data_IF_630153741658
#
_entry.id   IF_630153741658
#
_cell.length_a   1.000
_cell.length_b   1.000
_cell.length_c   1.000
_cell.angle_alpha   90.00
_cell.angle_beta   90.00
_cell.angle_gamma   90.00
#
_symmetry.space_group_name_H-M   'P 1'
#
loop_
_entity.id
_entity.type
_entity.pdbx_description
1 polymer ?
#
# COMPACT_ATOMS: atom_id res chain seq x y z
N UNK A 1 -32.89 -6.32 19.42
CA UNK A 1 -33.28 -5.47 18.26
C UNK A 1 -32.07 -4.55 18.47
N UNK A 2 -31.86 -4.10 19.44
CA UNK A 2 -30.97 -3.08 19.47
C UNK A 2 -29.25 -3.77 18.86
N UNK A 3 -28.93 -4.91 18.99
CA UNK A 3 -28.33 -5.43 18.75
C UNK A 3 -27.50 -5.90 17.16
N UNK A 4 -28.97 -6.21 16.62
CA UNK A 4 -28.70 -6.25 15.34
C UNK A 4 -28.63 -5.20 14.29
N UNK A 5 -28.79 -4.12 15.00
CA UNK A 5 -28.73 -2.70 14.35
C UNK A 5 -27.10 -2.17 14.52
N UNK A 6 -26.75 -2.55 15.76
CA UNK A 6 -24.99 -2.46 16.12
C UNK A 6 -24.55 -3.04 15.23
N UNK A 7 -25.04 -4.48 15.07
CA UNK A 7 -24.23 -5.60 14.15
C UNK A 7 -24.29 -5.15 12.25
N UNK A 8 -25.41 -4.67 12.09
CA UNK A 8 -25.61 -4.03 10.71
C UNK A 8 -24.69 -2.62 10.60
N UNK A 9 -24.63 -1.98 11.54
CA UNK A 9 -23.26 -0.74 11.80
C UNK A 9 -22.13 -0.81 11.73
N UNK A 10 -22.36 -1.76 12.74
CA UNK A 10 -20.16 -2.22 12.19
C UNK A 10 -20.41 -2.99 10.97
N UNK A 11 -21.10 -3.99 10.22
CA UNK A 11 -21.00 -4.08 8.90
C UNK A 11 -20.70 -2.76 7.91
N UNK A 12 -21.62 -1.87 7.55
CA UNK A 12 -21.63 -1.15 6.83
C UNK A 12 -20.27 -0.74 7.24
N UNK A 13 -19.65 0.08 8.42
CA UNK A 13 -17.90 0.76 8.64
C UNK A 13 -17.16 0.14 8.13
N UNK A 14 -17.20 -1.36 8.27
CA UNK A 14 -16.23 -2.14 7.49
C UNK A 14 -16.38 -2.41 6.11
N UNK A 15 -17.27 -1.93 5.51
CA UNK A 15 -17.74 -2.01 4.30
C UNK A 15 -17.08 -0.85 3.50
N UNK A 16 -17.62 0.28 4.19
CA UNK A 16 -17.21 1.49 4.35
C UNK A 16 -15.63 1.65 3.57
N UNK A 17 -14.56 1.10 5.10
CA UNK A 17 -13.41 1.04 5.20
C UNK A 17 -12.87 0.25 3.95
N UNK A 18 -13.42 -0.31 3.33
CA UNK A 18 -13.45 -1.52 2.05
C UNK A 18 -13.05 -0.30 0.55
N UNK A 19 -14.26 0.31 0.64
CA UNK A 19 -14.41 0.67 -0.28
C UNK A 19 -13.48 2.06 -0.44
N UNK A 20 -13.49 2.67 0.49
CA UNK A 20 -12.26 3.47 0.81
C UNK A 20 -10.75 3.19 0.18
N UNK A 21 -10.26 1.95 0.69
CA UNK A 21 -9.55 1.28 0.12
C UNK A 21 -9.43 1.12 -1.47
N UNK A 22 -10.26 0.46 -1.91
CA UNK A 22 -10.34 0.23 -3.21
C UNK A 22 -10.47 1.20 -3.82
N UNK A 23 -11.31 2.63 -3.36
CA UNK A 23 -11.26 3.86 -4.41
C UNK A 23 -9.54 4.53 -4.89
N UNK A 24 -9.28 3.99 -3.45
CA UNK A 24 -7.31 4.38 -3.34
C UNK A 24 -6.93 3.96 -4.08
N UNK A 25 -6.48 2.40 -4.45
CA UNK A 25 -6.13 1.35 -5.38
C UNK A 25 -6.29 2.03 -6.88
N UNK A 26 -7.73 2.29 -6.80
CA UNK A 26 -8.33 2.46 -8.45
C UNK A 26 -7.74 4.13 -8.69
N UNK A 27 -7.61 4.63 -7.91
CA UNK A 27 -6.97 6.26 -8.26
C UNK A 27 -5.44 6.16 -8.46
N UNK A 28 -4.87 5.28 -7.72
CA UNK A 28 -3.34 4.97 -7.86
C UNK A 28 -3.18 3.81 -9.02
N UNK A 29 -4.19 3.19 -9.75
CA UNK A 29 -3.48 2.13 -11.15
C UNK A 29 -2.58 2.77 -11.86
N UNK A 30 -2.34 3.88 -11.95
CA UNK A 30 -1.39 4.06 -12.82
C UNK A 30 -0.07 4.69 -12.03
N UNK A 31 0.02 5.09 -10.98
CA UNK A 31 0.91 5.43 -10.04
C UNK A 31 2.00 4.48 -10.38
N UNK A 32 3.26 4.85 -10.63
CA UNK A 32 4.29 3.73 -10.55
C UNK A 32 5.02 3.82 -9.14
N UNK A 33 5.49 2.18 -9.01
CA UNK A 33 5.82 1.56 -7.43
C UNK A 33 4.17 1.53 -6.82
N UNK A 34 3.36 1.83 -6.82
CA UNK A 34 2.22 1.52 -6.04
C UNK A 34 2.00 0.09 -5.71
N UNK A 35 1.70 0.16 -4.23
CA UNK A 35 1.22 -1.20 -3.90
C UNK A 35 -0.20 -1.51 -3.45
N UNK A 36 -0.99 -2.23 -3.82
CA UNK A 36 -2.31 -2.37 -3.47
C UNK A 36 -2.66 -2.65 -1.67
N UNK A 37 -3.31 -2.02 -1.06
CA UNK A 37 -3.81 -2.10 0.00
C UNK A 37 -4.93 -3.39 0.41
N UNK A 38 -4.32 -4.20 1.23
CA UNK A 38 -5.07 -5.03 2.09
C UNK A 38 -5.89 -5.23 3.00
N UNK A 39 -7.27 -5.58 2.94
CA UNK A 39 -8.19 -4.98 3.78
C UNK A 39 -8.56 -6.48 3.92
N UNK A 40 -8.52 -6.67 5.24
CA UNK A 40 -8.76 -8.24 5.75
C UNK A 40 -10.16 -7.54 7.09
N UNK A 41 -11.24 -8.47 6.96
CA UNK A 41 -12.32 -8.13 7.83
C UNK A 41 -12.10 -9.75 9.02
N UNK A 42 -12.31 -8.78 10.49
CA UNK A 42 -12.39 -9.77 11.67
C UNK A 42 -13.95 -9.70 11.98
N UNK A 43 -14.45 -10.90 12.51
CA UNK A 43 -15.40 -10.69 13.40
C UNK A 43 -15.13 -10.29 14.97
N UNK A 44 -16.32 -9.35 15.31
CA UNK A 44 -16.60 -9.07 16.63
C UNK A 44 -17.39 -9.88 17.42
N UNK A 45 -16.41 -10.51 18.68
CA UNK A 45 -17.35 -11.34 19.50
C UNK A 45 -17.32 -10.61 20.63
N UNK A 46 -19.10 -10.36 20.90
CA UNK A 46 -19.60 -9.77 21.92
C UNK A 46 -19.91 -10.65 23.25
N UNK A 47 -18.96 -10.95 23.69
CA UNK A 47 -19.17 -11.91 24.99
C UNK A 47 -19.15 -11.41 26.58
N UNK A 48 -20.13 -10.59 26.84
CA UNK A 48 -20.39 -10.24 28.26
C UNK A 48 -20.13 -10.76 29.32
N UNK A 49 -19.28 -10.86 30.48
CA UNK A 49 -18.57 -12.48 31.10
C UNK A 49 -20.36 -12.83 31.81
N UNK A 50 -21.43 -12.36 31.73
CA UNK A 50 -22.75 -12.29 32.43
C UNK A 50 -23.37 -13.40 31.47
N UNK A 51 -23.22 -13.24 30.59
CA UNK A 51 -24.20 -13.53 29.45
C UNK A 51 -23.78 -15.26 29.07
N UNK A 52 -22.40 -14.99 29.00
CA UNK A 52 -21.64 -16.83 28.71
C UNK A 52 -22.62 -18.06 30.28
N UNK A 53 -23.17 -17.09 31.29
CA UNK A 53 -23.69 -18.42 32.22
C UNK A 53 -25.10 -18.43 31.80
N UNK A 54 -26.00 -18.16 31.06
CA UNK A 54 -27.09 -18.49 31.23
C UNK A 54 -27.53 -19.25 29.84
N UNK A 55 -26.89 -19.48 28.58
CA UNK A 55 -27.62 -20.23 27.30
C UNK A 55 -26.51 -20.44 26.31
N UNK A 56 -25.57 -20.27 26.93
CA UNK A 56 -24.26 -20.90 25.60
C UNK A 56 -24.39 -20.41 24.41
N UNK A 57 -25.10 -19.08 24.36
CA UNK A 57 -25.41 -18.89 22.66
C UNK A 57 -24.46 -17.24 22.86
N UNK A 58 -22.95 -17.28 22.02
CA UNK A 58 -22.44 -16.20 21.87
C UNK A 58 -22.77 -15.28 20.56
N UNK A 59 -23.46 -14.28 20.96
CA UNK A 59 -23.57 -12.85 19.97
C UNK A 59 -23.24 -12.10 19.30
N UNK A 60 -22.49 -12.25 17.73
CA UNK A 60 -21.86 -11.82 17.05
C UNK A 60 -22.12 -10.23 17.33
N UNK A 61 -21.34 -9.25 17.44
CA UNK A 61 -20.89 -7.80 17.66
C UNK A 61 -21.00 -7.45 16.25
N UNK A 62 -20.75 -8.14 14.93
CA UNK A 62 -20.69 -7.76 13.69
C UNK A 62 -19.31 -7.72 13.05
N UNK A 63 -18.89 -7.15 12.15
CA UNK A 63 -17.63 -7.07 11.39
C UNK A 63 -17.06 -5.92 11.82
N UNK A 64 -15.56 -5.87 12.15
CA UNK A 64 -14.36 -4.67 11.58
C UNK A 64 -13.59 -4.75 10.28
N UNK A 65 -13.43 -4.26 9.83
CA UNK A 65 -11.72 -3.83 8.61
C UNK A 65 -10.99 -3.69 8.97
N UNK A 66 -9.91 -3.95 9.09
CA UNK A 66 -8.60 -4.01 9.73
C UNK A 66 -7.34 -4.05 8.22
N UNK A 67 -6.55 -2.67 8.11
CA UNK A 67 -6.07 -3.09 6.66
C UNK A 67 -4.63 -3.97 7.62
N UNK A 68 -3.94 -4.68 6.94
CA UNK A 68 -3.51 -5.90 7.51
C UNK A 68 -2.22 -5.90 6.27
N UNK A 69 -1.86 -4.49 5.44
CA UNK A 69 -0.93 -4.30 5.28
C UNK A 69 -0.65 -4.10 3.19
N UNK A 70 0.46 -3.59 2.96
CA UNK A 70 0.08 -3.96 1.37
C UNK A 70 0.33 -5.17 0.49
N UNK A 71 0.27 -5.91 -0.32
CA UNK A 71 0.32 -6.62 -1.41
C UNK A 71 1.55 -6.49 -2.43
N UNK A 72 2.86 -6.94 -1.36
CA UNK A 72 4.17 -6.03 -2.59
C UNK A 72 4.57 -7.60 -4.08
N UNK A 73 3.25 -7.89 -4.04
CA UNK A 73 3.31 -8.87 -5.47
C UNK A 73 4.48 -7.37 -6.83
N UNK A 74 5.12 -8.48 -7.64
CA UNK A 74 5.69 -7.48 -8.59
C UNK A 74 4.36 -6.99 -9.40
N UNK A 75 4.36 -5.96 -9.68
CA UNK A 75 3.49 -5.02 -10.98
C UNK A 75 4.04 -5.39 -12.30
N UNK A 76 3.79 -4.69 -13.56
CA UNK A 76 4.03 -4.81 -14.83
C UNK A 76 4.77 -3.66 -14.78
N UNK A 77 6.12 -4.16 -15.77
CA UNK A 77 7.02 -3.26 -16.21
C UNK A 77 6.31 -2.67 -17.57
N UNK A 78 6.72 -1.57 -17.45
CA UNK A 78 6.85 -0.11 -18.33
C UNK A 78 8.06 0.31 -19.09
N UNK A 79 8.18 0.04 -20.25
CA UNK A 79 9.34 0.87 -20.96
C UNK A 79 9.20 2.16 -20.85
N UNK A 80 10.47 3.17 -20.78
CA UNK A 80 9.72 4.36 -20.50
C UNK A 80 11.30 4.84 -21.64
N UNK A 81 12.63 4.19 -21.97
CA UNK A 81 13.31 4.23 -22.42
C UNK A 81 14.34 5.76 -21.70
N UNK A 82 13.68 6.09 -20.66
CA UNK A 82 14.26 7.25 -20.04
C UNK A 82 15.41 6.66 -19.24
N UNK A 83 16.81 7.23 -18.93
CA UNK A 83 17.73 6.55 -18.95
C UNK A 83 17.95 6.67 -17.15
N UNK A 84 17.05 7.64 -16.68
CA UNK A 84 17.13 7.71 -15.43
C UNK A 84 15.83 6.37 -14.48
N UNK A 85 15.19 6.49 -15.36
CA UNK A 85 13.86 5.44 -14.66
C UNK A 85 14.93 3.94 -14.56
N UNK A 86 14.20 3.60 -13.63
CA UNK A 86 14.81 2.00 -13.46
C UNK A 86 13.84 1.28 -12.47
N UNK A 87 13.70 -0.04 -12.55
CA UNK A 87 12.87 -1.10 -11.97
C UNK A 87 13.09 -2.12 -11.27
N UNK A 88 13.08 -2.56 -10.41
CA UNK A 88 13.22 -2.99 -9.05
C UNK A 88 12.67 -4.75 -9.81
N UNK A 89 13.56 -5.97 -10.39
CA UNK A 89 13.02 -6.89 -10.66
C UNK A 89 13.71 -7.75 -9.04
N UNK A 90 12.10 -8.42 -8.55
CA UNK A 90 12.23 -9.14 -7.52
C UNK A 90 12.17 -8.82 -6.35
N UNK A 91 12.32 -9.26 -5.05
CA UNK A 91 11.96 -8.33 -3.94
C UNK A 91 12.86 -7.79 -3.31
N UNK A 92 12.22 -6.20 -2.54
CA UNK A 92 13.40 -5.81 -2.12
C UNK A 92 12.92 -3.68 -2.14
N UNK A 93 13.41 -3.34 -2.11
CA UNK A 93 13.57 -2.02 -2.21
C UNK A 93 14.42 -0.80 -2.55
N UNK A 94 14.39 0.19 -3.18
CA UNK A 94 15.73 1.14 -3.23
C UNK A 94 15.95 1.95 -2.06
N UNK A 95 17.21 2.06 -1.43
CA UNK A 95 16.99 2.57 -0.25
C UNK A 95 16.99 4.42 -0.34
N UNK A 96 15.80 5.37 0.31
CA UNK A 96 16.33 6.70 -0.04
C UNK A 96 16.15 7.13 1.78
N UNK A 97 16.72 8.92 1.02
CA UNK A 97 17.00 9.23 2.46
C UNK A 97 16.06 10.67 2.53
N UNK A 98 14.97 10.89 3.34
CA UNK A 98 13.79 12.18 3.38
C UNK A 98 14.27 12.62 4.48
N UNK A 99 14.55 14.06 4.58
CA UNK A 99 14.69 14.94 5.92
C UNK A 99 15.80 14.48 7.04
N UNK A 100 16.95 13.75 6.51
CA UNK A 100 17.59 12.90 6.90
C UNK A 100 16.95 11.56 7.71
N UNK A 101 16.13 11.15 7.37
CA UNK A 101 15.40 9.69 7.47
C UNK A 101 15.47 8.90 6.79
N UNK A 102 15.84 7.51 6.67
CA UNK A 102 15.98 6.45 5.59
C UNK A 102 14.21 6.17 5.38
N UNK A 103 14.13 6.31 3.99
CA UNK A 103 13.01 5.57 3.62
C UNK A 103 13.31 4.41 2.23
N UNK A 104 12.31 3.56 2.03
CA UNK A 104 12.04 2.66 1.19
C UNK A 104 11.54 2.79 0.02
N UNK A 105 12.10 2.87 -1.31
CA UNK A 105 10.95 3.07 -2.19
C UNK A 105 11.09 2.15 -3.46
N UNK A 106 9.67 1.51 -4.17
CA UNK A 106 10.00 0.79 -5.60
C UNK A 106 9.44 2.20 -6.37
N UNK A 107 9.49 3.18 -6.28
CA UNK A 107 9.23 4.17 -7.48
C UNK A 107 10.82 4.28 -7.97
N UNK A 108 11.09 4.20 -8.96
CA UNK A 108 12.26 4.20 -9.83
C UNK A 108 12.14 5.70 -10.50
N UNK A 109 11.45 6.37 -10.55
CA UNK A 109 11.48 7.36 -11.31
C UNK A 109 12.54 8.13 -10.96
N UNK A 110 13.75 8.70 -11.13
CA UNK A 110 14.71 9.27 -10.65
C UNK A 110 15.15 9.96 -11.75
N UNK A 111 15.40 11.38 -10.88
CA UNK A 111 15.72 12.45 -11.70
C UNK A 111 17.34 13.45 -10.72
N UNK A 112 18.22 14.06 -11.27
CA UNK A 112 19.01 15.07 -10.69
C UNK A 112 18.30 16.84 -10.08
N UNK A 113 18.44 16.81 -9.14
CA UNK A 113 18.24 18.02 -8.31
C UNK A 113 19.26 19.21 -9.05
N UNK A 114 18.88 20.74 -8.97
CA UNK A 114 19.42 21.46 -9.07
C UNK A 114 20.89 21.62 -8.74
N UNK A 115 21.40 20.61 -7.81
CA UNK A 115 22.88 20.72 -7.40
C UNK A 115 23.24 19.24 -7.88
N UNK A 116 22.76 18.45 -9.19
CA UNK A 116 23.44 17.21 -9.48
C UNK A 116 23.14 15.96 -8.61
N UNK A 117 22.29 16.22 -7.39
CA UNK A 117 22.44 14.56 -6.93
C UNK A 117 21.29 13.77 -7.25
N UNK A 118 20.72 12.16 -7.27
CA UNK A 118 20.66 12.03 -7.74
C UNK A 118 18.73 11.74 -6.75
N UNK A 119 17.97 11.97 -7.20
CA UNK A 119 16.63 11.32 -6.27
C UNK A 119 15.36 11.34 -6.89
N UNK A 120 14.07 11.33 -6.08
CA UNK A 120 12.97 11.52 -6.97
C UNK A 120 12.48 13.00 -7.09
N UNK A 121 11.09 12.97 -7.82
CA UNK A 121 10.52 14.24 -8.09
C UNK A 121 10.43 14.99 -6.72
N UNK A 122 10.22 14.44 -5.27
CA UNK A 122 10.06 14.70 -4.04
C UNK A 122 11.23 15.91 -3.62
N UNK A 123 12.37 15.16 -4.23
CA UNK A 123 13.23 15.87 -2.98
C UNK A 123 13.85 14.58 -2.28
N UNK A 124 13.18 13.39 -2.74
CA UNK A 124 14.19 12.89 -1.49
C UNK A 124 15.38 12.25 -2.06
N UNK A 125 16.65 12.15 -1.85
CA UNK A 125 17.64 11.53 -2.27
C UNK A 125 17.95 10.12 -2.05
N UNK A 126 18.73 9.64 -3.04
CA UNK A 126 19.15 8.26 -3.37
C UNK A 126 20.45 7.93 -1.99
N UNK A 127 20.31 6.69 -1.17
CA UNK A 127 21.63 6.17 -0.36
C UNK A 127 22.10 5.24 -0.74
N UNK A 128 23.86 5.28 -0.94
CA UNK A 128 24.24 6.89 -0.66
C UNK A 128 23.90 7.60 -1.57
N UNK A 129 24.72 8.97 -1.45
CA UNK A 129 24.40 9.91 -2.27
C UNK A 129 25.13 10.06 -3.62
N UNK A 130 24.43 10.13 -4.92
CA UNK A 130 25.36 9.86 -6.06
C UNK A 130 24.75 10.84 -6.73
N UNK A 131 25.82 11.86 -6.92
CA UNK A 131 26.29 13.07 -7.42
C UNK A 131 26.74 13.50 -9.39
N UNK A 132 26.24 13.74 -10.25
CA UNK A 132 26.65 14.37 -11.17
C UNK A 132 27.47 15.28 -11.32
N UNK A 133 28.39 15.23 -12.03
CA UNK A 133 29.43 16.22 -11.84
C UNK A 133 28.48 17.73 -12.72
N UNK A 134 29.38 18.84 -12.56
CA UNK A 134 28.65 20.23 -13.55
C UNK A 134 29.10 19.90 -15.17
N UNK A 135 27.66 20.32 -15.24
CA UNK A 135 28.12 20.65 -16.95
C UNK A 135 28.00 18.88 -17.91
N UNK A 136 27.08 17.90 -17.13
CA UNK A 136 27.27 16.72 -17.93
C UNK A 136 25.88 16.57 -18.17
N UNK A 137 25.23 15.84 -19.35
CA UNK A 137 23.96 15.38 -19.60
C UNK A 137 23.57 14.09 -18.71
N UNK A 138 22.85 13.92 -18.07
CA UNK A 138 21.84 12.51 -17.64
C UNK A 138 21.69 11.45 -18.59
N UNK A 139 22.13 12.03 -19.83
CA UNK A 139 21.34 10.99 -21.30
C UNK A 139 22.67 9.61 -20.98
N UNK A 140 24.03 10.22 -20.62
CA UNK A 140 24.77 9.08 -20.67
C UNK A 140 24.98 8.85 -18.81
N UNK A 141 24.27 8.60 -18.27
CA UNK A 141 24.20 7.41 -16.92
C UNK A 141 24.05 6.20 -17.47
N UNK A 142 24.75 5.43 -16.96
CA UNK A 142 24.34 3.64 -17.13
C UNK A 142 24.25 3.31 -15.80
N UNK A 143 23.04 2.35 -15.73
CA UNK A 143 22.82 1.86 -13.90
C UNK A 143 22.70 0.22 -14.72
N UNK A 144 23.73 -0.41 -14.04
CA UNK A 144 23.82 -2.05 -13.96
C UNK A 144 22.53 -2.51 -13.23
N UNK A 145 22.45 -3.78 -13.25
CA UNK A 145 21.38 -4.89 -12.73
C UNK A 145 22.14 -4.46 -11.21
N UNK A 146 23.02 -4.55 -11.09
CA UNK A 146 23.87 -4.98 -9.52
C UNK A 146 23.57 -3.28 -8.77
N UNK A 147 22.72 -2.46 -9.36
CA UNK A 147 22.77 -0.77 -8.71
C UNK A 147 24.18 0.12 -9.36
N UNK A 148 24.89 -0.30 -9.77
CA UNK A 148 26.45 0.41 -9.78
C UNK A 148 25.80 1.40 -11.09
N UNK A 149 25.69 2.67 -10.71
CA UNK A 149 25.15 4.24 -11.51
C UNK A 149 27.39 4.25 -11.93
N UNK A 150 27.26 4.37 -13.43
CA UNK A 150 28.27 4.89 -14.39
C UNK A 150 28.05 5.71 -15.40
N UNK A 151 28.73 6.95 -15.12
CA UNK A 151 29.06 8.22 -16.44
C UNK A 151 30.43 7.50 -17.19
N UNK A 152 29.98 7.92 -18.86
CA UNK A 152 30.86 7.72 -19.24
C UNK A 152 32.04 6.20 -18.96
N UNK A 153 31.88 5.47 -18.34
CA UNK A 153 32.85 4.30 -17.96
C UNK A 153 33.22 4.95 -16.20
N UNK A 154 32.90 5.86 -15.88
CA UNK A 154 33.45 6.34 -14.84
C UNK A 154 32.11 6.08 -13.53
N UNK A 155 32.67 5.27 -12.55
CA UNK A 155 31.65 5.24 -11.41
C UNK A 155 30.81 6.55 -10.68
N UNK A 156 29.94 6.23 -10.69
CA UNK A 156 29.46 7.85 -9.98
C UNK A 156 29.42 7.10 -8.50
N UNK A 157 28.71 6.21 -8.10
CA UNK A 157 28.35 5.48 -7.05
C UNK A 157 27.64 3.94 -7.33
N UNK A 158 27.00 3.27 -5.94
CA UNK A 158 25.95 2.36 -6.18
C UNK A 158 24.43 2.54 -5.51
N UNK A 159 23.35 2.57 -6.47
CA UNK A 159 22.08 1.99 -5.58
C UNK A 159 21.76 1.80 -4.87
N UNK A 160 21.51 1.59 -3.35
CA UNK A 160 21.36 0.60 -2.16
C UNK A 160 20.40 0.18 -2.21
N UNK A 161 20.07 -1.76 -2.74
CA UNK A 161 19.26 -2.28 -3.05
C UNK A 161 19.10 -3.06 -1.18
N UNK A 162 18.02 -2.86 -0.70
CA UNK A 162 17.67 -3.32 0.77
C UNK A 162 16.16 -4.11 0.58
N UNK A 163 15.94 -5.07 1.69
CA UNK A 163 14.84 -5.71 1.95
C UNK A 163 14.61 -5.91 2.95
N UNK A 164 13.22 -6.36 3.60
CA UNK A 164 13.06 -6.24 5.17
C UNK A 164 12.19 -8.18 5.16
N UNK A 165 12.51 -8.19 6.59
CA UNK A 165 12.04 -10.00 6.50
C UNK A 165 10.71 -9.86 6.45
N UNK A 166 9.55 -8.68 6.86
CA UNK A 166 8.33 -8.63 7.07
C UNK A 166 7.80 -7.44 5.92
N UNK A 167 7.46 -7.27 5.23
CA UNK A 167 7.01 -6.28 3.98
C UNK A 167 5.69 -5.61 4.38
N UNK A 168 4.92 -6.42 5.11
CA UNK A 168 3.43 -6.56 5.58
C UNK A 168 3.52 -4.79 7.04
N UNK A 169 4.87 -5.12 7.88
CA UNK A 169 5.29 -4.34 8.84
C UNK A 169 5.35 -2.43 8.54
N UNK A 170 5.69 -2.36 7.48
CA UNK A 170 6.64 -1.48 7.13
C UNK A 170 5.36 -0.13 6.90
N UNK A 171 5.89 0.99 7.56
CA UNK A 171 4.87 2.20 7.33
C UNK A 171 4.81 2.80 6.59
N UNK A 172 3.69 2.95 5.50
CA UNK A 172 3.51 4.18 4.56
C UNK A 172 3.72 5.49 4.49
N UNK A 173 4.48 6.60 4.22
CA UNK A 173 4.75 7.78 4.41
C UNK A 173 4.05 8.74 3.44
N UNK A 174 3.44 8.21 2.34
CA UNK A 174 2.76 8.53 1.14
C UNK A 174 4.34 8.49 -0.07
N UNK A 175 3.14 8.95 -0.81
CA UNK A 175 4.66 9.03 -2.21
C UNK A 175 5.36 7.91 -2.85
N UNK A 176 4.70 6.69 -2.34
CA UNK A 176 5.36 4.91 -2.31
C UNK A 176 6.45 4.80 -1.61
N UNK A 177 6.71 5.77 -0.58
CA UNK A 177 7.77 5.70 0.11
C UNK A 177 7.53 5.41 1.49
N UNK A 178 8.21 3.96 1.97
CA UNK A 178 7.78 3.35 3.80
C UNK A 178 8.82 3.79 4.68
N UNK A 179 8.82 3.76 5.55
CA UNK A 179 9.29 3.24 6.71
C UNK A 179 9.69 2.17 7.49
N UNK A 180 11.09 1.87 7.71
CA UNK A 180 11.09 0.98 8.32
C UNK A 180 10.44 0.55 9.57
N UNK A 181 10.09 -0.33 10.42
CA UNK A 181 9.02 -0.47 11.54
C UNK A 181 9.69 -1.63 12.64
N UNK A 182 9.44 -1.70 13.81
CA UNK A 182 9.88 -2.86 14.60
C UNK A 182 8.95 -3.99 14.15
N UNK A 183 7.94 -3.87 13.30
CA UNK A 183 7.30 -5.21 12.67
C UNK A 183 8.00 -5.63 11.26
N UNK A 184 8.13 -4.63 10.55
CA UNK A 184 9.27 -4.98 9.40
C UNK A 184 10.19 -5.68 9.43
N UNK A 185 11.02 -5.72 10.93
CA UNK A 185 12.01 -5.84 11.17
C UNK A 185 13.32 -4.94 10.81
N UNK A 186 14.56 -5.33 10.77
CA UNK A 186 15.59 -4.36 10.36
C UNK A 186 16.05 -4.80 8.85
N UNK A 187 16.19 -3.38 8.42
CA UNK A 187 16.71 -3.10 6.91
C UNK A 187 17.67 -4.19 6.37
N UNK A 188 17.83 -4.71 5.45
CA UNK A 188 19.08 -5.95 5.27
C UNK A 188 19.41 -5.76 3.32
N UNK A 189 20.64 -5.75 2.97
CA UNK A 189 21.05 -5.93 1.80
C UNK A 189 19.73 -6.89 1.06
N UNK A 190 19.47 -6.29 -0.15
CA UNK A 190 19.09 -6.94 -0.84
C UNK A 190 19.15 -8.64 -1.36
N UNK A 191 18.55 -9.10 -2.25
CA UNK A 191 19.48 -10.98 -2.04
C UNK A 191 20.06 -10.78 -3.59
N UNK A 192 21.52 -11.43 -3.73
CA UNK A 192 21.51 -11.25 -5.02
C UNK A 192 20.31 -11.81 -6.65
N UNK A 193 19.24 -12.38 -6.23
CA UNK A 193 18.20 -12.11 -7.42
C UNK A 193 17.71 -11.11 -7.39
N UNK A 194 17.83 -9.86 -6.55
CA UNK A 194 17.32 -8.85 -6.94
C UNK A 194 17.93 -7.78 -7.78
N UNK A 195 17.71 -7.71 -8.84
CA UNK A 195 18.14 -6.96 -10.13
C UNK A 195 17.53 -5.64 -10.23
N UNK A 196 18.47 -4.47 -10.75
CA UNK A 196 17.96 -3.00 -11.14
C UNK A 196 17.47 -3.37 -12.91
N UNK A 197 16.34 -2.64 -13.85
CA UNK A 197 16.18 -2.39 -15.02
C UNK A 197 16.14 -1.31 -15.33
N UNK A 198 17.43 -0.72 -16.08
CA UNK A 198 17.41 0.77 -17.00
C UNK A 198 16.15 1.10 -17.66
N UNK A 199 16.18 1.47 -17.84
CA UNK A 199 14.67 2.81 -18.72
C UNK A 199 13.28 2.05 -18.75
N UNK A 200 12.92 1.41 -17.63
CA UNK A 200 11.38 1.03 -17.39
C UNK A 200 11.34 1.03 -16.05
N UNK A 201 10.21 1.36 -15.79
CA UNK A 201 9.46 1.29 -14.41
C UNK A 201 8.49 0.43 -13.82
N UNK A 202 8.52 0.05 -12.85
CA UNK A 202 7.10 -0.68 -12.35
C UNK A 202 5.81 -0.02 -12.17
N UNK A 203 5.43 -0.46 -13.10
CA UNK A 203 3.62 -0.18 -12.35
C UNK A 203 2.86 -0.60 -11.03
N UNK A 204 1.68 0.17 -10.80
CA UNK A 204 0.89 0.06 -9.82
C UNK A 204 0.66 -2.08 -9.99
N UNK A 205 0.30 -2.92 -8.89
CA UNK A 205 0.17 -4.41 -9.16
C UNK A 205 -1.65 -4.27 -8.86
N UNK A 206 -2.10 -3.16 -8.70
CA UNK A 206 -3.34 -2.88 -8.62
C UNK A 206 -4.22 -3.55 -9.99
N UNK A 207 -4.67 -4.71 -10.22
CA UNK A 207 -6.01 -4.70 -11.24
C UNK A 207 -7.05 -4.53 -11.59
N UNK A 208 -7.60 -3.47 -12.53
CA UNK A 208 -8.70 -2.52 -12.36
C UNK A 208 -9.90 -3.31 -12.51
N UNK A 209 -9.78 -4.47 -13.34
CA UNK A 209 -11.18 -5.37 -13.26
C UNK A 209 -11.35 -6.22 -11.91
N UNK A 210 -10.61 -6.65 -11.15
CA UNK A 210 -10.55 -7.12 -9.56
C UNK A 210 -11.23 -5.94 -8.70
N UNK A 211 -10.35 -4.92 -9.13
CA UNK A 211 -10.62 -3.33 -7.80
C UNK A 211 -12.06 -2.82 -8.07
N UNK A 212 -12.41 -2.85 -9.57
CA UNK A 212 -13.74 -2.40 -9.81
C UNK A 212 -15.23 -3.34 -9.53
N UNK A 213 -14.66 -4.55 -9.43
CA UNK A 213 -15.57 -5.96 -8.74
C UNK A 213 -15.93 -5.77 -7.60
N UNK A 214 -14.63 -5.67 -6.83
CA UNK A 214 -13.84 -5.88 -5.19
C UNK A 214 -14.96 -4.09 -5.03
N UNK A 215 -14.95 -3.26 -5.85
CA UNK A 215 -15.94 -2.00 -5.83
C UNK A 215 -17.02 -2.18 -5.59
N UNK A 216 -17.89 -2.75 -6.58
CA UNK A 216 -19.70 -2.99 -6.65
C UNK A 216 -20.12 -4.29 -5.75
N UNK A 217 -19.25 -5.30 -5.40
CA UNK A 217 -19.29 -5.86 -4.39
C UNK A 217 -20.15 -5.76 -2.65
N UNK A 218 -18.39 -4.76 -2.50
CA UNK A 218 -18.50 -3.41 -0.90
C UNK A 218 -19.63 -2.67 -1.45
N UNK A 219 -20.23 -1.87 -2.52
CA UNK A 219 -21.31 -0.97 -2.82
C UNK A 219 -22.46 -2.17 -2.45
N UNK A 220 -23.02 -2.97 -3.15
CA UNK A 220 -23.80 -4.06 -2.55
C UNK A 220 -24.24 -4.10 -1.37
N UNK A 221 -22.78 -4.95 -0.17
CA UNK A 221 -22.75 -5.04 1.01
C UNK A 221 -23.40 -4.29 1.58
N UNK A 222 -22.72 -2.64 1.39
CA UNK A 222 -23.06 -1.61 2.33
C UNK A 222 -24.92 -1.36 2.30
N UNK A 223 -24.93 -1.37 1.00
CA UNK A 223 -26.61 -0.89 0.65
C UNK A 223 -27.35 -2.49 1.54
N UNK A 224 -26.88 -3.88 1.37
CA UNK A 224 -27.76 -4.75 1.78
C UNK A 224 -27.62 -4.05 3.60
N UNK A 225 -26.71 -4.30 4.47
CA UNK A 225 -27.01 -3.70 5.55
C UNK A 225 -27.32 -2.73 6.02
N UNK A 226 -27.74 -1.44 5.17
CA UNK A 226 -28.49 -0.06 4.77
C UNK A 226 -29.71 -0.67 5.20
N UNK A 227 -30.33 -1.74 4.34
CA UNK A 227 -31.63 -2.15 4.26
C UNK A 227 -32.18 -2.78 5.59
N UNK A 228 -31.18 -3.86 5.75
CA UNK A 228 -30.91 -4.43 7.26
C UNK A 228 -31.56 -3.24 8.12
N UNK A 229 -30.99 -2.15 8.47
CA UNK A 229 -31.29 -1.13 9.35
C UNK A 229 -32.44 -0.79 9.55
N UNK A 230 -32.64 -0.55 8.54
CA UNK A 230 -34.18 0.35 7.45
C UNK A 230 -35.23 -0.80 7.55
N UNK A 231 -35.07 -2.16 7.78
CA UNK A 231 -36.11 -3.04 8.11
C UNK A 231 -37.00 -2.94 9.46
N UNK A 232 -35.45 -2.93 10.43
CA UNK A 232 -35.42 -3.03 12.15
C UNK A 232 -36.01 -2.03 12.43
N UNK A 233 -36.11 -0.52 11.83
CA UNK A 233 -36.35 0.41 12.03
C UNK A 233 -38.17 0.59 11.95
N UNK A 234 -38.61 0.03 10.96
CA UNK A 234 -39.77 0.00 10.52
C UNK A 234 -40.34 -1.22 11.45
N UNK A 235 -39.69 -2.43 11.74
CA UNK A 235 -40.48 -3.25 12.99
C UNK A 235 -40.48 -2.94 14.01
N UNK A 236 -39.83 -1.89 14.74
CA UNK A 236 -39.53 -1.58 15.67
C UNK A 236 -40.72 -0.11 16.11
N UNK A 237 -40.66 0.63 14.88
CA UNK A 237 -41.98 1.66 14.62
C UNK A 237 -43.33 0.83 14.20
N UNK A 238 -43.60 -0.09 13.95
CA UNK A 238 -44.70 -1.23 14.26
C UNK A 238 -45.39 -1.95 15.39
N UNK A 239 -43.98 -2.35 15.95
CA UNK A 239 -44.38 -2.80 17.50
C UNK A 239 -44.68 -1.44 18.44
N UNK A 240 -44.20 -0.38 18.19
CA UNK A 240 -44.75 0.76 18.84
C UNK A 240 -46.13 1.36 18.88
N UNK A 241 -46.37 1.14 17.41
CA UNK A 241 -47.44 1.79 16.93
C UNK A 241 -48.95 0.94 17.83
N UNK A 242 -48.18 -0.53 17.69
CA UNK A 242 -49.39 -1.46 18.21
C UNK A 242 -49.99 -1.13 20.09
N UNK A 243 -48.87 -0.65 21.02
CA UNK A 243 -48.29 -0.49 21.95
C UNK A 243 -49.86 1.37 22.09
N UNK A 244 -50.17 1.53 21.59
CA UNK A 244 -51.66 2.97 21.52
C UNK A 244 -52.56 2.36 21.11
#
# INVERSE_FOLDING_TARGET
MLEGMYSAAAGMAAQQDRLDAVSNDIANANTTGYKRVRVAFRDLLYTPEWVATQNGVTEGAGAMATTVGRGYAQGAFQRTDEPLDVALQGQGFIKMKRDGKDVLTRDGNFRFDDKGRLGNARGDLVEPPISLPAGVEARNVKIAPDGSVTLDGKALGKLSLVNVPSPDGLQALGDNAFAATAESGAVRAADASTKLEQGVLEMSNVDMGDAMTDMLESQRAYEMASKAIQAQDKAAEIANGIKR
#
